data_IF_260591385108
#
_entry.id   IF_260591385108
#
_cell.length_a   1.000
_cell.length_b   1.000
_cell.length_c   1.000
_cell.angle_alpha   90.00
_cell.angle_beta   90.00
_cell.angle_gamma   90.00
#
_symmetry.space_group_name_H-M   'P 1'
#
loop_
_entity.id
_entity.type
_entity.pdbx_description
1 polymer ?
#
# COMPACT_ATOMS: atom_id res chain seq x y z
N UNK A 1 32.19 -4.57 -25.03
CA UNK A 1 31.58 -3.39 -24.98
C UNK A 1 31.71 -2.07 -23.80
N UNK A 2 30.94 -2.21 -22.85
CA UNK A 2 31.57 -1.25 -22.02
C UNK A 2 32.34 -1.11 -21.63
N UNK A 3 33.58 -2.30 -21.23
CA UNK A 3 34.65 -2.26 -20.92
C UNK A 3 35.75 -1.64 -21.59
N UNK A 4 35.18 -1.56 -23.16
CA UNK A 4 36.34 -1.23 -23.70
C UNK A 4 36.28 0.17 -24.23
N UNK A 5 34.99 1.21 -23.80
CA UNK A 5 34.95 2.55 -24.08
C UNK A 5 35.77 3.75 -23.28
N UNK A 6 35.82 4.79 -24.01
CA UNK A 6 36.47 5.62 -22.97
C UNK A 6 36.11 6.15 -21.66
N UNK A 7 37.00 6.75 -20.91
CA UNK A 7 35.83 6.75 -19.27
C UNK A 7 34.94 7.67 -19.27
N UNK A 8 34.60 8.30 -20.31
CA UNK A 8 33.75 9.72 -20.45
C UNK A 8 32.72 9.49 -20.90
N UNK A 9 32.97 8.61 -22.04
CA UNK A 9 31.60 7.83 -22.87
C UNK A 9 31.06 7.02 -21.67
N UNK A 10 31.55 6.14 -21.02
CA UNK A 10 31.20 5.12 -19.63
C UNK A 10 30.41 6.18 -18.61
N UNK A 11 31.05 6.84 -18.26
CA UNK A 11 30.26 8.37 -17.58
C UNK A 11 28.95 8.77 -17.71
N UNK A 12 28.78 8.98 -19.04
CA UNK A 12 27.57 9.64 -19.38
C UNK A 12 26.57 8.16 -19.65
N UNK A 13 27.11 7.21 -19.65
CA UNK A 13 26.26 5.72 -19.50
C UNK A 13 25.17 5.45 -18.32
N UNK A 14 26.83 5.39 -17.42
CA UNK A 14 26.14 5.77 -16.36
C UNK A 14 25.47 6.03 -15.55
N UNK A 15 25.33 7.63 -16.03
CA UNK A 15 24.52 9.04 -15.63
C UNK A 15 23.14 9.00 -15.98
N UNK A 16 22.77 7.96 -17.00
CA UNK A 16 21.95 7.76 -17.71
C UNK A 16 20.89 6.46 -17.26
N UNK A 17 21.38 6.05 -16.33
CA UNK A 17 20.78 4.72 -15.70
C UNK A 17 19.51 4.94 -14.92
N UNK A 18 18.48 4.33 -14.48
CA UNK A 18 17.69 4.66 -13.31
C UNK A 18 18.54 3.44 -12.39
N UNK A 19 17.75 3.84 -10.57
CA UNK A 19 18.31 3.16 -9.72
C UNK A 19 18.35 1.57 -10.21
N UNK A 20 17.63 0.94 -10.48
CA UNK A 20 16.94 -0.34 -10.81
C UNK A 20 18.18 -0.78 -11.47
N UNK A 21 18.51 -0.17 -13.26
CA UNK A 21 19.38 -0.77 -13.38
C UNK A 21 20.90 -0.30 -13.10
N UNK A 22 21.21 0.41 -12.68
CA UNK A 22 21.95 1.30 -11.58
C UNK A 22 22.63 0.03 -10.56
N UNK A 23 21.80 -0.42 -10.15
CA UNK A 23 21.95 -1.35 -8.88
C UNK A 23 21.86 -2.97 -9.47
N UNK A 24 21.73 -3.62 -10.93
CA UNK A 24 21.94 -4.37 -11.42
C UNK A 24 23.53 -4.29 -11.70
N UNK A 25 24.02 -3.38 -13.11
CA UNK A 25 25.34 -3.34 -13.96
C UNK A 25 26.05 -3.04 -12.77
N UNK A 26 25.89 -2.54 -11.59
CA UNK A 26 26.99 -2.47 -10.49
C UNK A 26 27.11 -4.16 -9.88
N UNK A 27 25.70 -4.72 -9.46
CA UNK A 27 25.93 -6.48 -8.92
C UNK A 27 26.80 -7.65 -10.41
N UNK A 28 26.47 -6.89 -11.34
CA UNK A 28 26.77 -8.31 -12.60
C UNK A 28 28.23 -7.94 -13.15
N UNK A 29 28.74 -6.42 -13.26
CA UNK A 29 29.89 -6.08 -13.84
C UNK A 29 30.74 -4.84 -13.22
N UNK A 30 31.50 -5.32 -12.42
CA UNK A 30 32.32 -4.02 -10.88
C UNK A 30 33.33 -4.09 -11.66
N UNK A 31 34.14 -4.59 -12.83
CA UNK A 31 35.25 -4.46 -13.75
C UNK A 31 34.40 -2.96 -14.63
N UNK A 32 32.79 -2.92 -14.85
CA UNK A 32 32.84 -1.54 -15.80
C UNK A 32 32.45 -0.20 -14.77
N UNK A 33 32.65 -0.25 -13.97
CA UNK A 33 32.99 1.32 -12.97
C UNK A 33 34.19 1.26 -12.88
N UNK A 34 35.26 0.89 -13.34
CA UNK A 34 36.68 1.39 -13.51
C UNK A 34 36.46 2.45 -14.63
N UNK A 35 36.79 3.69 -14.12
CA UNK A 35 37.61 4.28 -15.11
C UNK A 35 35.95 5.81 -15.01
N UNK A 36 35.02 5.14 -13.74
CA UNK A 36 33.65 5.75 -13.50
C UNK A 36 33.70 6.39 -12.38
N UNK A 37 33.26 7.82 -12.08
CA UNK A 37 33.34 8.32 -10.88
C UNK A 37 31.96 8.18 -10.26
N UNK A 38 31.76 6.74 -9.54
CA UNK A 38 30.53 6.50 -9.00
C UNK A 38 29.73 7.24 -7.77
N UNK A 39 30.99 7.85 -7.04
CA UNK A 39 30.17 8.38 -5.80
C UNK A 39 29.50 9.26 -6.55
N UNK A 40 29.53 10.73 -7.31
CA UNK A 40 28.41 11.53 -7.48
C UNK A 40 27.28 11.23 -8.22
N UNK A 41 27.55 10.00 -8.70
CA UNK A 41 26.37 9.16 -9.40
C UNK A 41 25.24 8.97 -8.21
N UNK A 42 25.70 7.93 -7.43
CA UNK A 42 25.09 6.99 -6.56
C UNK A 42 24.41 8.63 -5.13
N UNK A 43 25.06 9.54 -5.25
CA UNK A 43 24.57 10.52 -4.53
C UNK A 43 23.36 11.48 -5.25
N UNK A 44 23.79 11.74 -6.45
CA UNK A 44 22.69 12.22 -7.50
C UNK A 44 21.72 11.27 -7.03
N UNK A 45 21.29 10.45 -7.50
CA UNK A 45 20.45 9.01 -7.20
C UNK A 45 19.89 9.17 -5.44
N UNK A 46 20.79 8.76 -4.36
CA UNK A 46 20.32 8.78 -3.48
C UNK A 46 19.33 10.50 -2.76
N UNK A 47 19.85 11.75 -3.60
CA UNK A 47 18.76 12.80 -3.29
C UNK A 47 17.58 12.52 -3.99
N UNK A 48 17.49 11.78 -5.17
CA UNK A 48 16.49 11.62 -5.97
C UNK A 48 15.53 10.86 -4.78
N UNK A 49 15.67 9.66 -4.21
CA UNK A 49 15.32 8.77 -3.58
C UNK A 49 14.88 8.90 -2.35
N UNK A 50 15.41 10.22 -1.71
CA UNK A 50 14.92 10.77 -0.23
C UNK A 50 13.85 11.69 -0.98
N UNK A 51 14.25 12.81 -1.89
CA UNK A 51 12.63 13.39 -2.43
C UNK A 51 11.50 12.49 -2.43
N UNK A 52 11.47 11.89 -3.58
CA UNK A 52 10.21 10.47 -3.75
C UNK A 52 10.09 9.75 -2.57
N UNK A 53 10.60 9.53 -1.61
CA UNK A 53 10.54 8.73 -0.18
C UNK A 53 9.64 9.56 0.52
N UNK A 54 10.08 11.10 0.50
CA UNK A 54 9.70 12.21 1.32
C UNK A 54 8.28 12.60 0.36
N UNK A 55 8.46 12.62 -0.38
CA UNK A 55 6.65 12.94 -1.43
C UNK A 55 6.00 11.35 -1.14
N UNK A 56 6.39 10.36 -1.43
CA UNK A 56 5.82 9.23 -1.14
C UNK A 56 4.60 9.15 0.29
N UNK A 57 5.77 9.62 1.58
CA UNK A 57 5.16 9.98 2.69
C UNK A 57 4.39 10.42 2.75
N UNK A 58 4.71 11.69 2.47
CA UNK A 58 3.73 13.09 2.44
C UNK A 58 2.25 12.42 1.67
N UNK A 59 1.94 11.86 0.38
CA UNK A 59 0.99 11.99 -0.26
C UNK A 59 0.36 10.94 0.37
N UNK A 60 0.72 10.20 1.60
CA UNK A 60 0.18 9.01 1.70
C UNK A 60 -0.83 9.12 2.61
N UNK A 61 -2.41 8.76 1.90
CA UNK A 61 -3.48 9.00 2.77
C UNK A 61 -4.37 7.84 2.32
N UNK A 62 -3.20 6.36 2.54
CA UNK A 62 -3.71 4.76 3.00
C UNK A 62 -3.59 4.41 3.94
N UNK A 63 -3.43 3.37 4.27
CA UNK A 63 -2.90 3.05 6.08
C UNK A 63 -2.32 4.20 6.99
N UNK A 64 -2.03 5.44 6.76
CA UNK A 64 -1.87 6.62 7.56
C UNK A 64 -2.68 7.81 7.67
N UNK A 65 -3.68 7.57 6.26
CA UNK A 65 -5.19 8.30 6.50
C UNK A 65 -6.27 7.76 7.21
N UNK A 66 -5.93 6.23 7.08
CA UNK A 66 -6.96 5.34 8.14
C UNK A 66 -7.00 5.27 9.31
N UNK A 67 -5.73 6.05 10.25
CA UNK A 67 -5.80 6.29 10.95
C UNK A 67 -6.85 7.18 11.87
N UNK A 68 -8.01 6.38 12.25
CA UNK A 68 -9.14 6.41 13.46
C UNK A 68 -7.94 6.91 14.76
N UNK A 69 -8.16 8.56 14.71
CA UNK A 69 -7.28 9.22 15.60
C UNK A 69 -7.55 8.58 17.16
N UNK A 70 -6.58 7.53 17.54
CA UNK A 70 -5.88 7.01 18.44
C UNK A 70 -4.81 7.76 18.94
N UNK A 71 -5.23 8.91 19.03
CA UNK A 71 -4.22 9.97 19.35
C UNK A 71 -3.04 9.93 20.64
N UNK A 72 -2.80 8.84 20.88
CA UNK A 72 -1.99 8.48 21.60
C UNK A 72 -0.67 7.20 21.74
N UNK A 73 -0.66 7.17 20.86
CA UNK A 73 0.55 6.19 20.84
C UNK A 73 2.31 6.24 19.88
N UNK A 74 2.22 7.90 19.47
CA UNK A 74 3.47 8.09 19.39
C UNK A 74 3.89 9.21 20.21
N UNK A 75 3.68 9.99 21.08
CA UNK A 75 4.41 10.95 21.87
C UNK A 75 5.60 10.70 22.47
N UNK A 76 5.56 9.12 22.44
CA UNK A 76 7.38 8.50 22.65
C UNK A 76 8.21 8.56 21.55
N UNK A 77 8.57 8.61 20.53
CA UNK A 77 9.60 8.78 19.44
C UNK A 77 10.04 9.98 19.23
N UNK A 78 9.51 11.20 20.08
CA UNK A 78 10.13 12.29 19.38
C UNK A 78 10.66 13.36 21.29
N UNK A 79 10.76 12.07 22.15
CA UNK A 79 11.43 12.59 23.29
C UNK A 79 12.83 12.74 22.83
N UNK A 80 13.71 13.83 22.87
CA UNK A 80 14.86 14.13 22.85
C UNK A 80 15.09 13.19 24.42
N UNK A 81 16.05 12.56 24.48
CA UNK A 81 16.84 11.77 25.86
C UNK A 81 18.21 12.72 25.87
N UNK A 82 17.68 13.96 26.42
CA UNK A 82 19.51 14.39 27.06
C UNK A 82 20.05 13.10 27.95
N UNK A 83 21.09 12.91 27.33
CA UNK A 83 22.37 12.48 27.84
C UNK A 83 23.47 12.89 27.39
N UNK A 84 23.79 14.37 27.85
CA UNK A 84 25.57 14.59 27.32
C UNK A 84 26.21 13.82 28.59
N UNK A 85 27.44 12.77 27.83
CA UNK A 85 28.18 12.59 28.33
C UNK A 85 30.00 12.90 27.73
N UNK A 86 30.24 14.42 27.67
CA UNK A 86 31.17 14.71 27.41
C UNK A 86 32.33 14.21 27.69
N UNK A 87 33.13 13.47 27.05
CA UNK A 87 34.42 13.24 26.91
C UNK A 87 35.42 13.71 25.77
N UNK A 88 36.43 14.67 25.79
CA UNK A 88 37.36 15.48 25.43
C UNK A 88 38.44 14.36 24.80
N UNK A 89 38.69 14.51 23.26
CA UNK A 89 39.88 13.64 22.82
C UNK A 89 40.48 14.72 22.46
N UNK A 90 41.79 14.75 22.07
CA UNK A 90 42.86 15.49 21.73
C UNK A 90 42.63 15.85 20.27
N UNK A 91 43.43 16.85 19.57
CA UNK A 91 43.20 16.67 18.24
C UNK A 91 44.92 16.21 17.67
N UNK A 92 44.34 15.24 16.88
CA UNK A 92 44.90 14.41 15.99
C UNK A 92 44.34 13.78 14.35
N UNK A 93 42.94 14.31 14.65
CA UNK A 93 41.69 13.55 13.53
C UNK A 93 41.68 14.00 11.63
N UNK A 94 42.24 15.18 11.50
CA UNK A 94 41.94 15.58 10.16
C UNK A 94 42.83 14.55 9.00
N UNK A 95 43.44 13.83 9.01
CA UNK A 95 44.30 12.73 8.04
C UNK A 95 43.18 11.66 8.42
N UNK A 96 42.71 11.13 9.25
CA UNK A 96 41.54 9.93 9.39
C UNK A 96 40.39 10.38 8.95
N UNK A 97 40.23 11.30 8.94
CA UNK A 97 38.53 11.58 8.34
C UNK A 97 38.72 11.72 7.22
N UNK A 98 39.55 11.91 6.10
CA UNK A 98 39.31 11.25 4.90
C UNK A 98 39.19 10.21 4.78
N UNK A 99 39.84 9.28 5.33
CA UNK A 99 39.38 7.70 4.80
C UNK A 99 38.04 7.06 5.21
N UNK A 100 37.33 7.83 6.53
CA UNK A 100 35.90 7.61 6.84
C UNK A 100 34.76 7.88 5.66
N UNK A 101 34.90 9.29 4.77
CA UNK A 101 34.31 9.35 3.61
C UNK A 101 34.19 8.02 2.35
N UNK A 102 35.31 7.57 2.73
CA UNK A 102 34.60 5.69 1.84
C UNK A 102 34.19 4.57 2.39
N UNK A 103 33.85 4.89 3.69
CA UNK A 103 33.37 4.04 4.14
C UNK A 103 31.63 4.12 4.21
N UNK A 104 30.73 5.20 3.47
CA UNK A 104 29.71 4.78 3.06
C UNK A 104 29.53 4.21 1.57
N UNK A 105 28.64 2.81 2.40
CA UNK A 105 28.75 2.74 0.58
C UNK A 105 27.20 2.71 0.27
N UNK A 106 27.26 3.84 -0.67
CA UNK A 106 26.26 4.67 -1.15
C UNK A 106 25.27 3.75 -2.22
N UNK A 107 25.98 2.88 -2.40
CA UNK A 107 25.28 1.75 -3.45
C UNK A 107 24.50 0.48 -2.72
N UNK A 108 24.71 0.55 -1.17
CA UNK A 108 24.22 -0.24 -0.24
C UNK A 108 22.42 0.14 0.00
N UNK A 109 23.01 1.67 0.44
CA UNK A 109 21.75 2.49 1.07
C UNK A 109 20.97 2.98 0.28
N UNK A 110 21.40 3.24 -1.39
CA UNK A 110 20.39 3.43 -2.07
C UNK A 110 19.72 2.20 -2.59
N UNK A 111 20.11 1.12 -2.75
CA UNK A 111 19.59 -0.19 -3.00
C UNK A 111 18.21 -0.51 -2.22
N UNK A 112 18.99 -0.40 -0.81
CA UNK A 112 18.25 -0.59 0.27
C UNK A 112 16.73 0.26 0.42
N UNK A 113 16.97 1.77 0.28
CA UNK A 113 16.09 2.75 0.21
C UNK A 113 15.19 2.32 -0.98
N UNK A 114 15.64 2.06 -2.01
CA UNK A 114 14.96 1.75 -3.20
C UNK A 114 13.86 0.70 -3.05
N UNK A 115 14.29 -0.50 -2.53
CA UNK A 115 13.67 -1.69 -2.16
C UNK A 115 12.73 -1.54 -1.08
N UNK A 116 12.75 -0.43 -0.36
CA UNK A 116 11.89 -0.22 1.02
C UNK A 116 10.77 0.88 0.51
N UNK A 117 11.01 1.80 -0.80
CA UNK A 117 10.67 2.62 -1.18
C UNK A 117 9.43 1.96 -2.27
N UNK A 118 9.81 0.84 -2.76
CA UNK A 118 8.76 -0.27 -4.12
C UNK A 118 7.97 -0.67 -2.78
N UNK A 119 8.55 -1.89 -1.80
CA UNK A 119 7.58 -1.87 -1.26
C UNK A 119 6.49 -1.08 -0.28
N UNK A 120 6.98 -0.04 -0.02
CA UNK A 120 6.13 1.07 0.68
C UNK A 120 4.91 1.29 -0.19
N UNK A 121 4.97 1.21 -1.64
CA UNK A 121 4.39 2.06 -2.28
C UNK A 121 3.41 0.77 -2.88
N UNK A 122 4.06 -0.84 -2.98
CA UNK A 122 3.00 -1.63 -3.21
C UNK A 122 2.01 -2.23 -2.38
N UNK A 123 2.76 -2.26 -1.16
CA UNK A 123 1.88 -2.28 -0.02
C UNK A 123 0.72 -1.36 0.24
N UNK A 124 0.95 -0.01 -0.19
CA UNK A 124 0.05 0.83 0.24
C UNK A 124 -1.00 0.72 -0.85
N UNK A 125 -0.54 1.13 -2.07
CA UNK A 125 -1.54 0.64 -3.33
C UNK A 125 -2.53 -0.56 -2.89
N UNK A 126 -1.70 -1.64 -2.65
CA UNK A 126 -2.81 -2.93 -1.97
C UNK A 126 -3.56 -3.07 -1.29
N UNK A 127 -3.24 -1.80 0.10
CA UNK A 127 -4.27 -1.70 1.32
C UNK A 127 -5.48 -0.61 0.36
N UNK A 128 -4.76 0.05 -0.43
CA UNK A 128 -5.98 1.12 -0.66
C UNK A 128 -6.94 0.26 -1.73
N UNK A 129 -6.33 -0.70 -2.78
CA UNK A 129 -7.23 -2.10 -3.43
C UNK A 129 -8.23 -2.58 -2.74
N UNK A 130 -7.79 -3.00 -1.52
CA UNK A 130 -8.06 -3.76 -0.85
C UNK A 130 -9.42 -3.10 0.06
N UNK A 131 -9.12 -1.66 0.29
CA UNK A 131 -10.45 -0.50 0.77
C UNK A 131 -11.29 -0.71 -0.13
N UNK A 132 -10.99 -0.32 -1.48
CA UNK A 132 -12.26 0.20 -1.69
C UNK A 132 -13.37 -1.31 -2.34
N UNK A 133 -12.47 -2.57 -2.23
CA UNK A 133 -12.90 -3.62 -2.72
C UNK A 133 -14.01 -4.03 -1.70
N UNK A 134 -13.34 -3.33 -0.37
CA UNK A 134 -14.00 -3.82 1.05
C UNK A 134 -15.72 -2.87 0.76
N UNK A 135 -15.77 -1.53 0.24
CA UNK A 135 -16.48 -0.88 0.33
C UNK A 135 -17.60 -1.23 -0.67
N UNK A 136 -17.36 -1.79 -1.87
CA UNK A 136 -17.87 -2.43 -3.24
C UNK A 136 -18.76 -3.49 -2.24
N UNK A 137 -18.17 -4.41 -1.68
CA UNK A 137 -18.84 -5.63 -1.03
C UNK A 137 -20.15 -5.01 -0.17
N UNK A 138 -19.60 -4.03 0.77
CA UNK A 138 -20.47 -3.71 1.50
C UNK A 138 -21.92 -2.85 1.08
N UNK A 139 -21.79 -2.29 -0.10
CA UNK A 139 -22.95 -1.87 -1.08
C UNK A 139 -23.55 -3.06 -1.32
N UNK A 140 -22.88 -4.04 -2.00
CA UNK A 140 -23.59 -5.22 -2.33
C UNK A 140 -24.43 -5.90 -1.14
N UNK A 141 -24.01 -6.29 -0.18
CA UNK A 141 -24.27 -6.35 0.93
C UNK A 141 -25.46 -5.31 1.10
N UNK A 142 -25.79 -4.16 1.58
CA UNK A 142 -26.76 -3.37 1.53
C UNK A 142 -28.04 -3.61 0.52
N UNK A 143 -27.53 -3.60 -0.82
CA UNK A 143 -28.79 -3.84 -2.16
C UNK A 143 -28.94 -5.35 -1.80
N UNK A 144 -28.36 -6.05 -1.78
CA UNK A 144 -28.72 -7.68 -1.40
C UNK A 144 -30.10 -7.68 -0.13
N UNK A 145 -29.57 -7.55 1.23
CA UNK A 145 -30.30 -6.67 2.19
C UNK A 145 -31.76 -6.49 1.72
N UNK A 146 -31.72 -5.55 1.22
CA UNK A 146 -32.85 -4.23 0.21
C UNK A 146 -33.75 -5.42 -0.44
N UNK A 147 -32.98 -6.17 -1.37
CA UNK A 147 -34.02 -6.96 -2.38
C UNK A 147 -34.53 -8.47 -1.44
N UNK A 148 -33.97 -8.62 -0.34
CA UNK A 148 -34.51 -9.96 0.61
C UNK A 148 -35.60 -9.14 1.38
N UNK A 149 -35.46 -8.13 1.72
CA UNK A 149 -36.86 -7.42 2.18
C UNK A 149 -37.88 -7.02 0.95
N UNK A 150 -37.98 -6.53 -0.23
CA UNK A 150 -38.64 -6.58 -1.32
C UNK A 150 -39.12 -8.23 -1.04
N UNK A 151 -38.15 -9.27 -1.67
CA UNK A 151 -38.96 -10.56 -2.07
C UNK A 151 -39.61 -11.01 -0.63
N UNK A 152 -39.66 -10.75 0.77
CA UNK A 152 -40.59 -11.10 1.87
C UNK A 152 -41.43 -10.12 1.47
N UNK A 153 -41.54 -8.87 1.26
CA UNK A 153 -42.94 -7.83 1.09
C UNK A 153 -43.91 -8.54 0.02
N UNK A 154 -43.21 -8.71 -1.35
CA UNK A 154 -44.02 -9.10 -2.19
C UNK A 154 -44.81 -10.74 -1.95
N UNK A 155 -43.71 -11.83 -1.38
CA UNK A 155 -44.43 -12.90 -0.93
C UNK A 155 -45.43 -12.49 0.00
N UNK A 156 -45.45 -12.04 1.16
CA UNK A 156 -46.62 -11.12 2.14
C UNK A 156 -47.42 -10.92 1.53
N UNK A 157 -47.64 -9.89 0.46
CA UNK A 157 -48.80 -9.38 -0.51
C UNK A 157 -49.56 -10.55 -1.33
N UNK A 158 -48.42 -11.25 -1.77
CA UNK A 158 -49.38 -12.17 -3.08
C UNK A 158 -49.72 -13.20 -1.72
N UNK A 159 -49.50 -13.30 -0.59
CA UNK A 159 -50.26 -14.37 0.18
C UNK A 159 -51.77 -13.66 0.49
N UNK A 160 -51.88 -11.83 0.61
CA UNK A 160 -53.03 -11.63 1.01
C UNK A 160 -53.57 -11.66 0.11
N UNK A 161 -53.07 -11.46 -1.01
CA UNK A 161 -54.21 -11.47 -2.55
C UNK A 161 -54.59 -12.73 -2.58
N UNK A 162 -53.72 -13.72 -2.12
CA UNK A 162 -54.38 -15.50 -2.70
C UNK A 162 -55.60 -15.29 -1.65
N UNK A 163 -55.39 -14.63 -0.39
CA UNK A 163 -56.89 -15.07 0.91
C UNK A 163 -57.97 -14.24 0.43
N UNK A 164 -57.68 -13.18 -0.50
CA UNK A 164 -58.80 -12.53 -0.91
C UNK A 164 -59.54 -13.19 -2.01
N UNK A 165 -58.64 -13.53 -3.32
CA UNK A 165 -58.74 -14.51 -4.44
C UNK A 165 -59.47 -15.86 -3.82
N UNK A 166 -59.10 -16.76 -3.05
CA UNK A 166 -59.70 -17.89 -2.74
C UNK A 166 -61.12 -17.72 -2.29
N UNK A 167 -61.47 -16.65 -1.69
CA UNK A 167 -62.98 -15.88 -1.16
C UNK A 167 -63.70 -15.85 -2.23
N UNK A 168 -63.27 -15.57 -3.65
CA UNK A 168 -64.06 -15.62 -4.61
C UNK A 168 -64.41 -17.00 -5.55
N UNK A 169 -62.98 -17.43 -5.82
CA UNK A 169 -62.54 -18.76 -6.02
C UNK A 169 -63.96 -19.78 -5.61
N UNK A 170 -64.26 -20.30 -4.60
CA UNK A 170 -65.65 -20.88 -3.92
C UNK A 170 -66.71 -20.92 -4.89
N UNK A 171 -66.62 -20.05 -5.41
CA UNK A 171 -68.12 -19.66 -6.19
C UNK A 171 -67.76 -19.77 -7.77
N UNK A 172 -66.12 -20.60 -8.59
CA UNK A 172 -65.75 -20.70 -9.33
C UNK A 172 -66.14 -22.08 -9.74
N UNK A 173 -66.16 -22.21 -11.10
CA UNK A 173 -66.39 -23.83 -11.78
C UNK A 173 -65.12 -24.62 -11.10
N UNK A 174 -64.89 -25.78 -11.34
CA UNK A 174 -63.99 -27.08 -10.63
C UNK A 174 -62.54 -26.33 -11.41
N UNK A 175 -62.39 -26.28 -12.88
CA UNK A 175 -61.50 -25.82 -13.86
C UNK A 175 -60.87 -24.67 -13.26
N UNK A 176 -61.43 -23.98 -13.39
CA UNK A 176 -60.67 -22.24 -12.82
C UNK A 176 -59.87 -22.02 -11.39
N UNK A 177 -61.00 -23.39 -10.53
CA UNK A 177 -60.02 -23.77 -9.24
C UNK A 177 -58.77 -24.51 -9.13
N UNK A 178 -58.66 -25.20 -9.94
CA UNK A 178 -57.27 -26.16 -10.57
C UNK A 178 -56.26 -25.01 -11.22
N UNK A 179 -56.82 -24.59 -12.18
CA UNK A 179 -55.89 -23.36 -12.54
C UNK A 179 -55.05 -22.61 -11.46
N UNK A 180 -56.12 -21.48 -10.88
CA UNK A 180 -55.60 -20.75 -9.93
C UNK A 180 -54.90 -21.44 -8.49
N UNK A 181 -54.74 -22.81 -8.19
CA UNK A 181 -54.44 -23.68 -7.22
C UNK A 181 -52.93 -23.90 -8.24
N UNK A 182 -52.86 -24.44 -9.25
CA UNK A 182 -51.71 -24.46 -10.01
C UNK A 182 -50.47 -23.28 -9.86
N UNK A 183 -51.81 -21.92 -10.61
CA UNK A 183 -50.67 -20.71 -10.62
C UNK A 183 -50.51 -19.95 -9.37
N UNK A 184 -50.98 -20.19 -7.64
CA UNK A 184 -50.73 -20.29 -6.70
C UNK A 184 -49.27 -21.11 -5.99
N UNK A 185 -49.09 -22.11 -6.91
CA UNK A 185 -48.21 -23.36 -6.29
C UNK A 185 -46.89 -22.65 -6.80
N UNK A 186 -46.86 -22.83 -8.25
CA UNK A 186 -46.16 -21.85 -9.19
C UNK A 186 -45.62 -20.77 -8.43
N UNK A 187 -46.40 -19.58 -8.24
CA UNK A 187 -45.72 -18.67 -7.58
C UNK A 187 -45.34 -18.77 -5.99
N UNK A 188 -45.39 -19.49 -5.55
CA UNK A 188 -44.86 -19.79 -4.06
C UNK A 188 -43.51 -20.33 -4.11
N UNK A 189 -43.13 -21.33 -4.99
CA UNK A 189 -42.87 -22.18 -5.56
C UNK A 189 -40.81 -21.27 -6.41
N UNK A 190 -41.62 -20.20 -6.74
CA UNK A 190 -40.50 -18.85 -7.34
C UNK A 190 -40.30 -17.83 -6.82
N UNK A 191 -41.18 -17.54 -5.88
CA UNK A 191 -40.56 -16.68 -4.93
C UNK A 191 -39.95 -17.52 -3.24
N UNK A 192 -39.94 -19.08 -3.19
CA UNK A 192 -38.86 -19.60 -2.66
C UNK A 192 -37.82 -20.08 -2.98
N UNK A 193 -37.35 -20.16 -4.56
CA UNK A 193 -36.47 -20.08 -5.33
C UNK A 193 -35.22 -18.50 -5.16
N UNK A 194 -36.21 -17.83 -5.43
CA UNK A 194 -35.76 -16.29 -5.51
C UNK A 194 -35.15 -15.92 -3.99
N UNK A 195 -36.13 -15.97 -3.14
CA UNK A 195 -35.40 -15.89 -1.65
C UNK A 195 -34.48 -16.63 -1.44
N UNK A 196 -34.23 -17.66 -1.48
CA UNK A 196 -32.66 -18.60 -1.45
C UNK A 196 -31.67 -18.77 -2.48
N UNK A 197 -32.35 -17.57 -3.90
CA UNK A 197 -30.89 -17.39 -4.35
C UNK A 197 -30.47 -16.28 -3.96
N UNK A 198 -31.09 -15.19 -3.48
CA UNK A 198 -30.71 -14.01 -2.67
C UNK A 198 -29.92 -14.13 -1.70
N UNK A 199 -30.39 -15.48 -0.74
CA UNK A 199 -30.16 -15.82 0.80
C UNK A 199 -28.46 -16.07 0.32
N UNK A 200 -28.29 -17.00 -0.64
CA UNK A 200 -27.47 -17.45 -0.89
C UNK A 200 -25.84 -16.47 -1.39
N UNK A 201 -26.49 -15.79 -2.14
CA UNK A 201 -25.65 -14.42 -2.91
C UNK A 201 -25.01 -13.55 -1.60
N UNK A 202 -26.07 -13.53 -0.79
CA UNK A 202 -25.42 -12.88 0.79
C UNK A 202 -24.56 -13.42 1.14
N UNK A 203 -24.81 -14.74 1.38
CA UNK A 203 -23.58 -15.16 2.32
C UNK A 203 -22.53 -15.10 1.81
N UNK A 204 -22.25 -15.53 0.69
CA UNK A 204 -21.13 -15.43 0.03
C UNK A 204 -20.34 -14.15 -0.30
N UNK A 205 -21.42 -13.24 -0.40
CA UNK A 205 -20.95 -11.69 -0.15
C UNK A 205 -20.08 -11.36 1.19
N UNK A 206 -20.93 -12.03 2.70
CA UNK A 206 -20.42 -12.06 4.09
C UNK A 206 -19.55 -12.26 3.92
N UNK A 207 -19.28 -13.66 3.48
CA UNK A 207 -17.97 -14.76 3.14
C UNK A 207 -16.82 -13.88 2.64
N UNK A 208 -16.80 -13.03 1.45
CA UNK A 208 -15.78 -12.70 0.76
C UNK A 208 -15.49 -10.88 1.58
N UNK A 209 -16.57 -10.54 2.28
CA UNK A 209 -16.18 -9.16 2.90
C UNK A 209 -15.12 -9.77 4.09
N UNK A 210 -15.51 -10.74 4.74
CA UNK A 210 -15.03 -11.18 5.82
C UNK A 210 -13.37 -11.59 5.74
N UNK A 211 -13.67 -12.44 4.29
CA UNK A 211 -11.65 -12.63 3.55
C UNK A 211 -10.91 -11.22 3.47
N UNK A 212 -11.45 -10.20 2.44
CA UNK A 212 -10.91 -9.33 2.63
C UNK A 212 -10.65 -8.64 3.79
N UNK A 213 -11.38 -8.56 4.65
CA UNK A 213 -11.07 -7.62 5.93
C UNK A 213 -9.96 -8.24 6.49
N UNK A 214 -9.93 -9.65 6.62
CA UNK A 214 -8.91 -10.74 7.18
C UNK A 214 -7.37 -10.18 6.59
N UNK A 215 -7.66 -10.24 4.85
CA UNK A 215 -6.40 -9.49 3.83
C UNK A 215 -5.73 -8.12 4.59
N UNK A 216 -6.91 -7.11 4.50
CA UNK A 216 -6.46 -5.50 4.79
C UNK A 216 -6.19 -5.44 6.28
N UNK A 217 -6.31 -6.11 7.00
CA UNK A 217 -5.25 -6.25 9.00
C UNK A 217 -4.00 -7.10 8.21
N UNK A 218 -3.78 -8.22 6.89
CA UNK A 218 -2.59 -8.13 7.04
C UNK A 218 -1.45 -7.36 6.05
N UNK A 219 -2.18 -6.57 5.32
CA UNK A 219 -1.77 -5.73 4.46
C UNK A 219 -1.16 -4.15 5.15
N UNK A 220 -2.64 -3.83 6.45
CA UNK A 220 -2.17 -2.73 7.31
C UNK A 220 -0.79 -3.40 8.03
N UNK A 221 -0.50 -3.95 8.58
CA UNK A 221 0.87 -4.58 9.22
C UNK A 221 2.61 -4.77 9.08
N UNK A 222 1.84 -5.11 7.45
CA UNK A 222 2.98 -5.26 6.14
C UNK A 222 3.56 -3.34 6.28
N UNK A 223 2.14 -2.70 5.55
CA UNK A 223 2.13 -1.39 5.55
C UNK A 223 3.10 -0.24 6.80
N UNK A 224 3.04 -0.68 7.79
CA UNK A 224 2.90 0.19 9.19
C UNK A 224 4.69 -0.38 9.15
N UNK A 225 5.06 -1.64 8.88
CA UNK A 225 6.95 -1.94 8.86
C UNK A 225 7.33 -1.88 7.81
N UNK A 226 6.85 -1.63 6.96
CA UNK A 226 7.37 -0.21 5.26
C UNK A 226 7.44 0.68 6.02
N UNK A 227 6.37 1.22 6.45
CA UNK A 227 6.50 2.67 6.68
C UNK A 227 7.79 3.17 7.66
N UNK A 228 7.46 2.03 8.83
CA UNK A 228 9.20 2.39 10.09
C UNK A 228 10.39 2.05 9.08
N UNK A 229 10.10 1.22 8.37
CA UNK A 229 12.09 0.80 7.73
C UNK A 229 12.04 1.67 6.64
N UNK A 230 11.14 2.55 5.68
CA UNK A 230 11.49 3.50 4.96
C UNK A 230 12.01 5.01 5.36
N UNK A 231 11.06 5.31 7.14
CA UNK A 231 11.12 6.50 7.72
C UNK A 231 12.64 6.18 8.09
N UNK A 232 12.97 5.05 8.54
CA UNK A 232 14.78 4.71 8.93
C UNK A 232 15.68 4.85 7.84
N UNK A 233 15.37 4.51 6.77
CA UNK A 233 16.31 4.93 5.54
C UNK A 233 16.29 6.36 5.38
N UNK A 234 15.23 6.86 5.60
CA UNK A 234 15.05 8.47 4.81
C UNK A 234 15.93 9.24 5.93
N UNK A 235 15.92 8.92 7.24
CA UNK A 235 16.40 9.69 8.19
C UNK A 235 17.69 9.74 8.14
N UNK A 236 18.11 8.32 7.98
CA UNK A 236 19.55 8.07 8.06
C UNK A 236 20.57 8.76 6.49
N UNK A 237 19.78 8.61 5.70
CA UNK A 237 19.83 8.90 3.95
C UNK A 237 19.99 10.55 4.30
N UNK A 238 19.06 11.34 5.12
CA UNK A 238 19.09 12.50 5.31
C UNK A 238 20.46 12.87 6.19
N UNK A 239 20.80 12.22 7.19
CA UNK A 239 21.59 12.10 8.37
C UNK A 239 23.21 12.20 7.45
N UNK A 240 23.36 11.21 6.43
CA UNK A 240 24.64 10.97 5.36
C UNK A 240 24.89 12.45 4.63
N UNK A 241 23.73 12.57 3.88
CA UNK A 241 23.86 13.61 3.18
C UNK A 241 24.26 15.06 3.92
N UNK A 242 23.89 15.41 5.19
CA UNK A 242 24.29 16.54 6.24
C UNK A 242 25.61 16.49 6.47
N UNK A 243 25.86 14.97 6.74
CA UNK A 243 26.97 15.13 7.39
C UNK A 243 28.54 15.26 6.25
N UNK A 244 27.64 14.73 5.01
CA UNK A 244 28.41 15.06 3.94
C UNK A 244 28.93 16.00 3.57
N UNK A 245 27.58 17.35 3.65
CA UNK A 245 27.41 18.86 3.70
C UNK A 245 28.10 19.42 4.32
N UNK A 246 28.71 19.08 6.02
CA UNK A 246 29.13 19.86 7.00
C UNK A 246 30.47 19.58 6.87
N UNK A 247 31.01 18.48 6.32
CA UNK A 247 32.50 17.94 5.40
C UNK A 247 32.75 18.62 4.16
N UNK A 248 31.93 19.44 3.33
CA UNK A 248 32.15 20.31 2.15
C UNK A 248 32.34 21.65 2.73
N UNK A 249 32.11 22.05 3.86
CA UNK A 249 32.60 23.60 3.95
C UNK A 249 33.63 24.04 4.94
N UNK A 250 34.85 23.07 4.88
CA UNK A 250 36.01 23.41 5.40
C UNK A 250 36.88 23.59 4.32
N UNK A 251 36.75 23.64 2.70
CA UNK A 251 37.64 24.27 1.75
C UNK A 251 36.75 25.14 0.86
N UNK A 252 37.06 26.22 0.95
CA UNK A 252 36.54 27.83 0.40
C UNK A 252 35.70 28.60 0.87
N UNK A 253 36.36 29.32 2.22
CA UNK A 253 36.13 30.76 1.94
C UNK A 253 37.70 31.54 2.21
N UNK A 254 38.06 31.55 0.66
CA UNK A 254 39.24 32.39 0.32
C UNK A 254 38.46 33.93 0.34
N UNK A 255 38.61 34.82 0.80
CA UNK A 255 37.93 36.38 0.70
C UNK A 255 37.40 36.51 -0.86
#
# INVERSE_FOLDING_TARGET
>A
MLLELADECKQHIWELLGMQDLCRVACVARSAELGVRMGPIWQRHARTLLTKGHEALNGDTGVLGCRLQRRNASRNLLAPGDKHQTMAMPPSEEEELLGMHDTIDWRLWCRDTHVALVRFCANNTGFDQALGTLQELKAERSQLKEAMQTVKASSHADKRTRRIQMNCLKWMNRTHRRQAAASHSIQAQNAALSKAEVAQTLQSVEHSIQATTKEQFGLRKRAIKCVHKLNRQLASGTKLLRDLGAHTDTVKFVV
#
